data_IF_878861985211
#
_entry.id   IF_878861985211
#
_cell.length_a   1.000
_cell.length_b   1.000
_cell.length_c   1.000
_cell.angle_alpha   90.00
_cell.angle_beta   90.00
_cell.angle_gamma   90.00
#
_symmetry.space_group_name_H-M   'P 1'
#
loop_
_entity.id
_entity.type
_entity.pdbx_description
1 polymer ?
#
# COMPACT_ATOMS: atom_id res chain seq x y z
N UNK A 1 -6.17 -2.83 10.50
CA UNK A 1 -5.92 -1.19 9.39
C UNK A 1 -6.40 -1.14 8.02
N UNK A 2 -7.03 -0.04 7.57
CA UNK A 2 -7.04 0.05 6.39
C UNK A 2 -6.68 1.49 5.59
N UNK A 3 -5.41 0.56 4.84
CA UNK A 3 -4.70 1.62 3.82
C UNK A 3 -5.41 2.85 2.90
N UNK A 4 -5.05 3.58 2.78
CA UNK A 4 -5.40 4.81 1.89
C UNK A 4 -4.81 4.68 0.59
N UNK A 5 -5.12 4.42 -0.56
CA UNK A 5 -4.51 4.98 -2.11
C UNK A 5 -4.54 6.08 -2.45
N UNK A 6 -3.31 6.41 -2.95
CA UNK A 6 -3.03 7.75 -3.38
C UNK A 6 -2.40 7.19 -5.17
N UNK A 7 -2.32 8.90 -5.34
CA UNK A 7 -1.72 9.07 -6.63
C UNK A 7 -0.45 9.12 -6.71
N UNK A 8 -0.04 8.46 -7.74
CA UNK A 8 1.95 8.18 -7.68
C UNK A 8 2.76 9.66 -7.26
N UNK A 9 1.83 10.74 -7.54
CA UNK A 9 2.45 11.89 -7.58
C UNK A 9 2.04 12.77 -6.09
N UNK A 10 1.30 11.99 -5.04
CA UNK A 10 1.08 12.63 -4.12
C UNK A 10 2.10 12.87 -2.65
N UNK A 11 2.33 13.59 -2.53
CA UNK A 11 3.40 14.27 -1.43
C UNK A 11 2.91 14.06 0.40
N UNK A 12 1.43 14.81 0.16
CA UNK A 12 1.46 15.22 1.60
C UNK A 12 0.41 14.11 2.27
N UNK A 13 -0.06 13.08 1.87
CA UNK A 13 -0.91 11.70 2.34
C UNK A 13 -1.48 12.81 2.93
N UNK A 14 -2.41 13.69 3.27
CA UNK A 14 -3.12 14.09 4.20
C UNK A 14 -4.32 14.18 3.88
N UNK A 15 -5.26 13.62 2.59
CA UNK A 15 -6.45 13.84 2.42
C UNK A 15 -6.78 12.43 2.77
N UNK A 16 -8.25 12.18 2.33
CA UNK A 16 -8.37 10.70 1.51
C UNK A 16 -7.97 9.64 0.15
N UNK A 17 -6.67 10.64 -0.64
CA UNK A 17 -6.75 10.23 -1.70
C UNK A 17 -7.70 9.72 -2.90
N UNK A 18 -7.33 8.57 -3.02
CA UNK A 18 -8.22 8.27 -4.33
C UNK A 18 -9.12 6.92 -3.77
N UNK A 19 -8.92 6.92 -1.98
CA UNK A 19 -9.94 6.30 -1.52
C UNK A 19 -9.49 5.04 -0.64
N UNK A 20 -10.04 4.37 0.47
CA UNK A 20 -10.10 3.41 1.47
C UNK A 20 -9.93 1.85 0.67
N UNK A 21 -9.36 1.96 1.18
CA UNK A 21 -8.89 -0.06 0.58
C UNK A 21 -9.92 -0.25 1.83
N UNK A 22 -11.12 -0.59 1.81
CA UNK A 22 -11.78 -0.91 3.16
C UNK A 22 -11.70 -2.36 3.11
N UNK A 23 -11.45 -3.52 2.20
CA UNK A 23 -11.68 -4.61 1.64
C UNK A 23 -10.81 -5.13 1.91
N UNK A 24 -9.49 -4.48 2.39
CA UNK A 24 -8.15 -5.39 2.60
C UNK A 24 -8.07 -6.40 3.38
N UNK A 25 -7.76 -7.66 3.26
CA UNK A 25 -7.81 -8.74 4.05
C UNK A 25 -7.20 -9.30 4.93
N UNK A 26 -5.61 -8.77 4.46
CA UNK A 26 -4.31 -8.84 5.37
C UNK A 26 -3.37 -7.37 4.90
N UNK A 27 -2.82 -7.33 6.04
CA UNK A 27 -1.79 -6.18 5.46
C UNK A 27 -0.78 -6.29 6.42
N UNK A 28 0.46 -6.48 6.28
CA UNK A 28 1.88 -6.48 7.08
C UNK A 28 2.87 -5.79 6.34
N UNK A 29 3.02 -4.84 7.54
CA UNK A 29 4.96 -4.18 7.25
C UNK A 29 5.40 -4.62 7.89
N UNK A 30 6.38 -4.51 7.62
CA UNK A 30 8.40 -5.28 7.96
C UNK A 30 9.38 -4.44 7.64
N UNK A 31 9.78 -4.04 8.84
CA UNK A 31 11.00 -2.83 8.87
C UNK A 31 12.24 -3.70 9.45
N UNK A 32 13.43 -4.48 8.10
CA UNK A 32 14.32 -5.11 8.49
C UNK A 32 15.83 -4.29 8.74
N UNK A 33 16.55 -4.94 9.54
CA UNK A 33 17.53 -3.72 9.67
C UNK A 33 18.75 -3.59 9.26
N UNK A 34 18.30 -4.08 7.96
CA UNK A 34 19.06 -3.45 6.60
C UNK A 34 18.57 -2.14 6.27
N UNK A 35 17.36 -1.68 6.58
CA UNK A 35 16.86 -0.77 6.77
C UNK A 35 15.69 -0.44 5.51
N UNK A 36 15.38 -1.72 5.04
CA UNK A 36 14.45 -2.15 4.11
C UNK A 36 13.24 -2.34 4.97
N UNK A 37 12.00 -0.96 4.51
CA UNK A 37 10.60 -1.21 5.30
C UNK A 37 10.00 -1.12 4.02
N UNK A 38 8.86 -2.35 3.96
CA UNK A 38 7.74 -2.83 2.60
C UNK A 38 6.87 -3.36 3.67
N UNK A 39 5.70 -3.82 2.70
CA UNK A 39 4.55 -3.97 3.25
C UNK A 39 3.61 -4.83 2.05
N UNK A 40 2.75 -5.66 2.25
CA UNK A 40 2.26 -7.01 1.64
C UNK A 40 0.61 -6.61 2.31
N UNK A 41 -0.05 -6.65 1.59
CA UNK A 41 -1.32 -6.89 1.58
C UNK A 41 -2.22 -7.47 0.42
N UNK A 42 -3.07 -8.33 0.94
CA UNK A 42 -4.11 -8.81 -0.38
C UNK A 42 -5.51 -8.43 -0.19
N UNK A 43 -5.93 -8.32 -1.36
CA UNK A 43 -7.13 -7.55 -1.62
C UNK A 43 -8.30 -9.04 -2.36
N UNK A 44 -9.39 -8.36 -2.35
CA UNK A 44 -10.06 -9.11 -3.07
C UNK A 44 -10.59 -8.49 -4.43
N UNK A 45 -10.64 -9.41 -5.87
CA UNK A 45 -10.91 -8.77 -6.87
C UNK A 45 -12.52 -8.07 -6.83
N UNK A 46 -13.29 -7.86 -6.33
CA UNK A 46 -14.88 -7.77 -6.19
C UNK A 46 -14.50 -6.32 -5.01
N UNK A 47 -13.04 -6.41 -4.30
CA UNK A 47 -13.75 -5.38 -3.35
C UNK A 47 -13.55 -4.28 -3.83
N UNK A 48 -13.92 -2.83 -2.99
CA UNK A 48 -14.09 -1.58 -2.89
C UNK A 48 -12.66 -1.31 -3.54
N UNK A 49 -12.77 -0.79 -4.99
CA UNK A 49 -11.49 0.40 -5.65
C UNK A 49 -10.27 -0.72 -5.80
N UNK A 50 -11.09 -2.02 -5.75
CA UNK A 50 -10.12 -2.95 -6.49
C UNK A 50 -9.04 -2.70 -7.63
N UNK A 51 -10.04 -1.96 -8.65
CA UNK A 51 -9.34 -1.68 -10.12
C UNK A 51 -8.79 -0.41 -9.70
N UNK A 52 -8.67 0.49 -8.68
CA UNK A 52 -7.58 1.56 -8.91
C UNK A 52 -6.47 1.33 -8.21
N UNK A 53 -6.20 0.21 -7.81
CA UNK A 53 -4.89 -0.44 -7.01
C UNK A 53 -3.74 -0.47 -8.19
N UNK A 54 -3.07 0.01 -8.42
CA UNK A 54 -2.43 -0.37 -10.07
C UNK A 54 -0.87 0.14 -9.34
N UNK A 55 0.19 -0.52 -9.69
CA UNK A 55 1.65 -0.44 -10.20
C UNK A 55 2.30 1.36 -9.80
N UNK A 56 2.82 1.32 -9.14
CA UNK A 56 3.32 2.99 -9.44
C UNK A 56 2.51 3.79 -8.30
N UNK A 57 1.22 3.51 -8.34
CA UNK A 57 0.65 4.34 -7.13
C UNK A 57 0.89 3.78 -5.77
N UNK A 58 0.60 4.84 -4.68
CA UNK A 58 0.93 5.00 -3.08
C UNK A 58 -0.04 4.40 -2.30
N UNK A 59 0.17 3.58 -1.46
CA UNK A 59 -0.45 3.30 -0.39
C UNK A 59 -0.02 3.70 0.90
N UNK A 60 -1.13 4.55 1.98
CA UNK A 60 -0.70 4.85 3.32
C UNK A 60 -1.43 3.96 4.10
N UNK A 61 -0.46 3.63 5.21
CA UNK A 61 -0.44 2.86 6.12
C UNK A 61 -0.17 3.61 7.24
N UNK A 62 -1.36 3.82 8.27
CA UNK A 62 -1.44 4.30 9.37
C UNK A 62 -0.03 3.61 10.59
N UNK A 63 0.62 4.32 10.87
CA UNK A 63 1.70 3.73 12.23
C UNK A 63 1.33 3.66 13.51
N UNK A 64 0.58 2.88 13.74
CA UNK A 64 0.00 2.41 15.12
C UNK A 64 0.23 3.16 16.41
N UNK A 65 2.31 2.89 16.62
CA UNK A 65 2.08 3.78 17.30
C UNK A 65 2.22 5.78 17.69
N UNK A 66 2.65 5.56 16.37
CA UNK A 66 2.85 7.32 15.98
C UNK A 66 1.42 8.04 15.56
N UNK A 67 0.71 7.29 15.16
CA UNK A 67 -0.70 7.68 13.85
C UNK A 67 -0.12 8.02 12.68
N UNK A 68 1.07 8.15 12.65
CA UNK A 68 2.15 8.72 11.08
C UNK A 68 1.62 7.94 10.24
N UNK A 69 1.07 8.32 8.74
CA UNK A 69 0.95 7.96 7.89
C UNK A 69 2.06 7.22 7.27
N UNK A 70 2.05 6.04 6.90
CA UNK A 70 3.66 5.94 5.97
C UNK A 70 3.38 5.23 4.81
N UNK A 71 3.90 6.10 3.57
CA UNK A 71 3.70 5.69 2.87
C UNK A 71 4.69 4.95 1.92
N UNK A 72 3.95 3.92 0.69
CA UNK A 72 4.40 2.45 0.80
C UNK A 72 3.92 3.20 -0.99
N UNK A 73 4.61 2.38 -1.82
CA UNK A 73 4.98 2.74 -3.74
C UNK A 73 4.44 0.67 -3.90
N UNK A 74 3.46 0.46 -4.75
CA UNK A 74 2.89 -0.30 -5.14
C UNK A 74 3.96 -0.53 -6.39
N UNK A 75 5.07 -2.09 -6.09
CA UNK A 75 5.65 -2.14 -7.16
C UNK A 75 5.43 -3.47 -7.31
N UNK A 76 4.73 -4.69 -7.49
CA UNK A 76 4.19 -5.31 -8.02
C UNK A 76 2.77 -6.75 -7.32
N UNK A 77 2.27 -7.13 -7.75
CA UNK A 77 1.30 -7.93 -7.44
C UNK A 77 1.09 -9.55 -8.08
N UNK A 78 0.48 -10.16 -7.16
CA UNK A 78 0.66 -11.73 -8.24
C UNK A 78 -1.10 -11.71 -8.51
N UNK A 79 -1.21 -12.74 -9.25
CA UNK A 79 -2.30 -13.18 -10.12
C UNK A 79 -2.95 -13.67 -8.98
N UNK A 80 -4.60 -13.32 -9.22
CA UNK A 80 -5.22 -13.50 -8.83
C UNK A 80 -5.74 -15.03 -8.40
N UNK A 81 -5.69 -15.23 -6.98
CA UNK A 81 -5.71 -16.73 -6.28
C UNK A 81 -6.99 -16.83 -5.75
N UNK A 82 -8.02 -17.67 -6.14
CA UNK A 82 -9.77 -17.74 -5.12
C UNK A 82 -9.91 -16.25 -5.27
N UNK A 83 -10.01 -15.58 -6.38
CA UNK A 83 -10.30 -14.17 -6.09
C UNK A 83 -9.59 -13.36 -5.08
N UNK A 84 -8.49 -13.37 -4.89
CA UNK A 84 -7.45 -12.64 -3.68
C UNK A 84 -6.09 -12.22 -4.93
N UNK A 85 -5.65 -11.23 -4.78
CA UNK A 85 -4.46 -10.92 -4.99
C UNK A 85 -3.49 -10.17 -3.98
N UNK A 86 -2.36 -10.77 -4.12
CA UNK A 86 -1.60 -10.22 -3.15
C UNK A 86 -0.72 -8.83 -3.76
N UNK A 87 -0.38 -8.14 -3.36
CA UNK A 87 0.43 -6.96 -3.63
C UNK A 87 1.60 -6.67 -2.64
N UNK A 88 2.61 -5.96 -3.30
CA UNK A 88 3.90 -6.01 -2.63
C UNK A 88 4.11 -4.47 -2.70
N UNK A 89 4.65 -3.50 -1.61
CA UNK A 89 4.53 -2.22 -1.80
C UNK A 89 6.07 -1.82 -1.20
N UNK A 90 6.88 -1.00 -1.24
CA UNK A 90 7.99 -0.62 -0.69
C UNK A 90 7.82 0.85 -0.17
N UNK A 91 8.65 1.25 0.91
CA UNK A 91 8.41 2.64 1.30
C UNK A 91 8.77 3.96 0.30
N UNK A 92 7.99 4.74 0.12
CA UNK A 92 8.84 5.57 -1.09
C UNK A 92 9.96 5.93 -1.07
N UNK A 93 10.76 6.17 0.47
CA UNK A 93 12.01 6.53 0.84
C UNK A 93 12.77 6.03 -0.12
N UNK A 94 12.93 4.78 -0.92
CA UNK A 94 13.39 3.39 -1.18
C UNK A 94 14.09 4.34 -3.05
N UNK A 95 11.92 5.00 -3.95
CA UNK A 95 12.36 5.18 -4.70
C UNK A 95 13.10 6.38 -5.16
N UNK A 96 13.03 6.98 -4.25
CA UNK A 96 14.26 8.20 -4.60
C UNK A 96 15.94 7.98 -4.83
N UNK A 97 16.14 6.90 -4.73
CA UNK A 97 17.69 6.30 -5.02
C UNK A 97 17.78 6.69 -6.58
N UNK A 98 18.61 6.49 -6.93
CA UNK A 98 18.90 6.41 -8.38
C UNK A 98 18.58 7.26 -9.39
#
# INVERSE_FOLDING_TARGET
MIPILYESNETAFTSNGLGRLRDCIDCKCSEERNGIYECDFDYPVDGANFDMIQCGRIIGVTHDETGDVEPFDIVSYSKPISGVVSFHAVHISYRQRG
#
